data_IF_027597445487
#
_entry.id   IF_027597445487
#
_cell.length_a   1.000
_cell.length_b   1.000
_cell.length_c   1.000
_cell.angle_alpha   90.00
_cell.angle_beta   90.00
_cell.angle_gamma   90.00
#
_symmetry.space_group_name_H-M   'P 1'
#
loop_
_entity.id
_entity.type
_entity.pdbx_description
1 polymer ?
#
# COMPACT_ATOMS: atom_id res chain seq x y z
N UNK A 1 -5.36 -4.31 1.48
CA UNK A 1 -3.59 -5.27 1.37
C UNK A 1 -3.05 -4.07 0.76
N UNK A 2 -3.48 -3.53 -0.37
CA UNK A 2 -2.93 -2.19 -1.37
C UNK A 2 -2.27 -1.23 -0.58
N UNK A 3 -3.61 -0.77 0.71
CA UNK A 3 -3.02 0.80 1.02
C UNK A 3 -2.13 0.34 1.79
N UNK A 4 -2.22 -0.81 2.43
CA UNK A 4 -0.84 -0.48 3.52
C UNK A 4 0.24 -1.07 2.79
N UNK A 5 0.75 -1.91 1.43
CA UNK A 5 1.99 -1.76 0.53
C UNK A 5 2.51 -0.89 0.31
N UNK A 6 1.78 0.21 -0.64
CA UNK A 6 1.38 1.37 -1.07
C UNK A 6 2.26 2.59 0.09
N UNK A 7 2.15 2.23 1.29
CA UNK A 7 2.53 3.36 2.00
C UNK A 7 4.08 3.00 2.16
N UNK A 8 4.81 2.01 1.65
CA UNK A 8 6.36 1.74 1.79
C UNK A 8 6.75 1.15 0.18
N UNK A 9 5.83 0.90 -0.67
CA UNK A 9 6.69 0.78 -2.08
C UNK A 9 5.67 1.46 -3.30
N UNK A 10 6.20 1.71 -3.86
CA UNK A 10 5.52 2.58 -4.74
C UNK A 10 4.37 1.87 -5.53
N UNK A 11 3.04 3.53 -5.90
CA UNK A 11 2.17 2.59 -6.11
C UNK A 11 1.95 1.48 -7.13
N UNK A 12 2.87 2.03 -7.98
CA UNK A 12 2.69 1.51 -9.87
C UNK A 12 3.31 -0.41 -9.64
N UNK A 13 4.01 -0.61 -8.59
CA UNK A 13 4.59 -2.00 -8.36
C UNK A 13 3.98 -2.05 -7.41
N UNK A 14 3.04 -1.74 -6.77
CA UNK A 14 2.09 -2.32 -6.02
C UNK A 14 1.20 -2.87 -6.65
N UNK A 15 0.19 -2.19 -7.42
CA UNK A 15 -0.91 -2.27 -8.41
C UNK A 15 -0.57 -3.53 -9.40
N UNK A 16 0.73 -3.32 -10.22
CA UNK A 16 1.06 -4.20 -10.53
C UNK A 16 1.81 -5.96 -10.20
N UNK A 17 2.17 -5.82 -8.32
CA UNK A 17 1.82 -7.24 -7.86
C UNK A 17 0.47 -7.71 -7.32
N UNK A 18 -0.45 -6.81 -7.59
CA UNK A 18 -1.74 -7.16 -7.02
C UNK A 18 -3.00 -7.55 -8.15
N UNK A 19 -2.45 -7.14 -9.11
CA UNK A 19 -3.30 -7.17 -10.77
C UNK A 19 -3.32 -7.96 -11.25
N UNK A 20 -2.43 -8.94 -11.41
CA UNK A 20 -1.98 -10.93 -11.83
C UNK A 20 -3.29 -11.57 -10.36
N UNK A 21 -3.14 -10.98 -9.15
CA UNK A 21 -3.60 -11.47 -7.97
C UNK A 21 -4.76 -11.82 -8.03
N UNK A 22 -5.75 -10.45 -8.44
CA UNK A 22 -6.86 -10.48 -9.14
C UNK A 22 -7.83 -10.33 -10.08
N UNK A 23 -6.99 -11.15 -11.46
CA UNK A 23 -7.45 -11.65 -12.34
C UNK A 23 -7.81 -13.41 -11.82
N UNK A 24 -6.58 -13.65 -11.21
CA UNK A 24 -6.57 -15.18 -10.83
C UNK A 24 -7.72 -15.37 -10.25
N UNK A 25 -7.86 -14.53 -9.02
CA UNK A 25 -9.45 -14.84 -8.25
C UNK A 25 -10.44 -14.58 -9.66
N UNK A 26 -10.79 -13.57 -10.28
CA UNK A 26 -11.78 -14.03 -11.16
C UNK A 26 -11.82 -14.92 -12.37
N UNK A 27 -10.63 -15.61 -12.37
CA UNK A 27 -10.80 -16.10 -13.44
C UNK A 27 -11.33 -18.09 -12.59
N UNK A 28 -10.93 -18.09 -11.54
CA UNK A 28 -11.34 -19.17 -10.02
C UNK A 28 -12.62 -18.93 -10.54
N UNK A 29 -13.14 -17.81 -9.64
CA UNK A 29 -14.74 -16.99 -10.13
C UNK A 29 -15.44 -17.32 -11.36
N UNK A 30 -14.46 -17.48 -12.47
CA UNK A 30 -15.84 -17.91 -13.54
C UNK A 30 -16.22 -16.13 -14.07
N UNK A 31 -15.82 -15.03 -13.82
CA UNK A 31 -15.82 -14.05 -14.08
C UNK A 31 -14.91 -13.38 -15.17
N UNK A 32 -15.33 -12.74 -15.67
CA UNK A 32 -14.87 -11.71 -16.97
C UNK A 32 -14.36 -10.11 -16.22
N UNK A 33 -13.58 -9.75 -16.58
CA UNK A 33 -12.84 -8.67 -15.62
C UNK A 33 -13.56 -7.31 -15.54
N UNK A 34 -14.27 -7.28 -17.10
CA UNK A 34 -14.92 -5.98 -17.62
C UNK A 34 -16.27 -6.34 -17.71
N UNK A 35 -17.12 -7.64 -17.83
CA UNK A 35 -18.19 -7.22 -17.41
C UNK A 35 -19.25 -8.08 -16.38
N UNK A 36 -18.12 -8.41 -15.83
CA UNK A 36 -18.83 -8.54 -14.41
C UNK A 36 -18.93 -7.06 -13.32
N UNK A 37 -19.85 -6.63 -12.67
CA UNK A 37 -19.70 -6.11 -11.61
C UNK A 37 -18.64 -5.73 -10.61
N UNK A 38 -18.13 -7.07 -10.29
CA UNK A 38 -17.90 -7.90 -9.25
C UNK A 38 -15.64 -7.54 -9.44
N UNK A 39 -15.70 -7.92 -10.88
CA UNK A 39 -14.36 -7.64 -11.53
C UNK A 39 -13.92 -6.01 -11.95
N UNK A 40 -15.16 -5.74 -11.96
CA UNK A 40 -14.67 -4.20 -12.26
C UNK A 40 -14.28 -3.37 -10.94
N UNK A 41 -15.27 -3.77 -9.81
CA UNK A 41 -14.96 -3.26 -8.85
C UNK A 41 -13.90 -3.61 -7.90
N UNK A 42 -13.24 -5.16 -8.21
CA UNK A 42 -12.06 -5.60 -7.55
C UNK A 42 -10.97 -5.31 -8.30
N UNK A 43 -11.36 -4.86 -10.09
CA UNK A 43 -9.01 -4.01 -10.68
C UNK A 43 -9.51 -2.17 -10.09
N UNK A 44 -10.76 -1.72 -9.93
CA UNK A 44 -10.85 -0.39 -9.47
C UNK A 44 -10.14 -0.49 -8.06
N UNK A 45 -10.56 -1.75 -7.19
CA UNK A 45 -10.19 -1.34 -5.72
C UNK A 45 -8.04 -1.66 -5.51
N UNK A 46 -8.23 -2.53 -6.40
CA UNK A 46 -6.77 -2.60 -6.91
C UNK A 46 -5.94 -0.90 -6.83
N UNK A 47 -6.45 -0.09 -8.18
CA UNK A 47 -5.63 0.66 -8.55
C UNK A 47 -6.40 1.85 -7.51
N UNK A 48 -7.36 1.95 -6.72
CA UNK A 48 -7.14 3.11 -5.45
C UNK A 48 -6.74 2.81 -4.28
N UNK A 49 -6.53 1.62 -3.82
CA UNK A 49 -6.11 0.83 -2.27
C UNK A 49 -4.25 1.89 -2.72
N UNK A 50 -4.05 1.20 -4.10
CA UNK A 50 -2.48 1.63 -4.37
C UNK A 50 -2.05 2.92 -4.35
N UNK A 51 -3.18 3.71 -4.63
CA UNK A 51 -3.29 5.37 -4.78
C UNK A 51 -3.31 5.91 -3.57
N UNK A 52 -4.24 5.00 -2.76
CA UNK A 52 -4.57 5.98 -1.35
C UNK A 52 -3.20 5.96 -0.52
N UNK A 53 -2.94 4.54 -0.70
CA UNK A 53 -1.80 4.01 0.29
C UNK A 53 -0.48 4.76 0.36
N UNK A 54 -0.04 5.47 -1.24
CA UNK A 54 1.15 6.08 -1.57
C UNK A 54 0.77 7.73 -0.89
N UNK A 55 0.03 7.95 -0.10
CA UNK A 55 -0.08 9.26 0.86
C UNK A 55 0.01 9.06 1.88
N UNK A 56 0.07 7.89 2.85
CA UNK A 56 0.41 7.44 4.04
C UNK A 56 1.84 7.58 4.22
N UNK A 57 2.67 7.77 3.46
CA UNK A 57 4.31 8.05 4.19
C UNK A 57 5.17 8.84 2.72
N UNK A 58 6.27 9.78 2.98
CA UNK A 58 6.96 9.85 1.92
C UNK A 58 7.33 9.10 1.06
N UNK A 59 7.67 8.24 1.61
CA UNK A 59 8.19 6.87 0.52
C UNK A 59 6.96 6.42 -0.46
N UNK A 60 5.88 6.46 0.27
CA UNK A 60 4.88 5.56 -0.50
C UNK A 60 4.52 6.24 -2.35
N UNK A 61 4.94 7.63 -2.49
CA UNK A 61 4.70 7.78 -3.74
C UNK A 61 5.97 9.07 -3.77
N UNK A 62 6.08 8.87 -5.41
CA UNK A 62 7.42 9.93 -5.85
C UNK A 62 6.74 11.72 -5.62
N UNK A 63 5.85 12.14 -5.84
CA UNK A 63 5.38 13.57 -5.60
C UNK A 63 5.89 14.01 -3.73
N UNK A 64 5.47 12.88 -3.30
CA UNK A 64 5.68 13.22 -1.62
C UNK A 64 6.86 13.83 -1.05
N UNK A 65 8.00 12.84 -1.38
CA UNK A 65 9.42 13.68 -1.25
C UNK A 65 9.43 15.29 -2.02
N UNK A 66 9.32 15.54 -3.11
CA UNK A 66 9.40 16.63 -4.12
C UNK A 66 8.48 17.78 -3.17
N UNK A 67 7.01 17.09 -2.69
CA UNK A 67 5.99 18.08 -1.93
C UNK A 67 6.91 18.73 -0.90
N UNK A 68 7.74 17.72 0.05
CA UNK A 68 8.44 18.23 1.16
C UNK A 68 9.55 18.83 0.87
N UNK A 69 10.30 18.87 -0.55
CA UNK A 69 11.68 19.71 -0.87
C UNK A 69 11.30 21.09 -0.99
N UNK A 70 9.69 21.35 -1.55
CA UNK A 70 9.42 22.49 -1.87
C UNK A 70 8.82 23.34 -0.73
N UNK A 71 8.61 22.68 0.40
CA UNK A 71 7.68 22.96 1.49
C UNK A 71 9.31 23.66 2.14
N UNK A 72 10.71 22.69 2.35
CA UNK A 72 11.95 23.54 2.55
C UNK A 72 11.89 24.85 1.79
N UNK A 73 12.48 24.41 0.61
CA UNK A 73 12.78 25.51 -0.60
C UNK A 73 12.29 26.93 -0.50
N UNK A 74 10.81 27.23 -0.28
CA UNK A 74 9.77 27.95 -0.42
C UNK A 74 9.53 28.81 0.19
N UNK A 75 9.15 27.64 1.51
CA UNK A 75 8.62 28.10 2.99
C UNK A 75 9.33 28.28 4.16
N UNK A 76 10.30 27.20 3.64
CA UNK A 76 11.75 27.35 5.55
C UNK A 76 11.07 26.21 6.23
N UNK A 77 10.18 25.18 5.56
CA UNK A 77 9.41 24.48 6.51
C UNK A 77 10.14 22.93 6.37
N UNK A 78 10.82 22.58 7.41
CA UNK A 78 11.07 20.71 7.27
C UNK A 78 10.25 20.31 7.91
N UNK A 79 9.93 19.37 7.45
CA UNK A 79 9.07 18.12 7.65
C UNK A 79 9.50 17.19 7.27
N UNK A 80 9.65 16.37 8.55
CA UNK A 80 10.19 15.11 9.23
C UNK A 80 9.21 14.24 8.31
N UNK A 81 10.13 12.90 8.27
CA UNK A 81 9.11 11.40 7.86
C UNK A 81 7.81 11.59 8.55
N UNK A 82 8.32 11.26 10.05
CA UNK A 82 7.10 11.31 10.88
C UNK A 82 6.09 12.52 11.00
N UNK A 83 6.41 13.66 10.70
CA UNK A 83 5.36 14.75 10.43
C UNK A 83 4.46 14.15 9.15
N UNK A 84 5.18 14.04 8.00
CA UNK A 84 4.18 13.79 7.36
C UNK A 84 3.28 12.87 7.53
N UNK A 85 3.68 11.28 8.16
CA UNK A 85 2.89 10.46 8.88
C UNK A 85 1.54 10.83 9.37
N UNK A 86 2.14 11.70 10.15
CA UNK A 86 0.49 11.89 11.10
C UNK A 86 -0.17 12.81 10.35
N UNK A 87 -0.07 13.13 9.35
CA UNK A 87 -1.69 13.67 8.22
C UNK A 87 -1.98 12.44 7.33
N UNK A 88 -0.72 11.69 6.73
CA UNK A 88 -0.78 11.01 5.43
C UNK A 88 -1.58 9.66 5.48
N UNK A 89 -0.86 9.18 7.23
CA UNK A 89 -2.04 8.02 7.84
C UNK A 89 -3.56 8.38 7.92
N UNK A 90 -3.93 9.17 8.66
CA UNK A 90 -4.98 9.20 9.21
C UNK A 90 -6.09 9.82 7.86
N UNK A 91 -5.46 10.44 6.98
CA UNK A 91 -6.02 10.74 5.36
C UNK A 91 -6.27 9.82 4.63
N UNK A 92 -5.22 8.63 4.51
CA UNK A 92 -5.50 7.59 3.82
C UNK A 92 -6.15 6.32 4.51
N UNK A 93 -6.50 6.35 5.71
CA UNK A 93 -7.17 5.74 6.67
C UNK A 93 -9.16 5.84 6.54
N UNK A 94 -9.00 7.16 6.55
CA UNK A 94 -10.53 7.91 5.97
C UNK A 94 -10.65 7.48 4.88
N UNK A 95 -9.64 7.49 3.53
CA UNK A 95 -10.21 7.32 2.03
C UNK A 95 -10.80 5.93 1.88
N UNK A 96 -10.41 4.81 2.81
CA UNK A 96 -10.35 3.33 2.98
C UNK A 96 -12.25 3.13 3.08
N UNK A 97 -13.03 3.68 3.56
CA UNK A 97 -14.52 3.02 3.96
C UNK A 97 -14.99 4.10 2.52
N UNK A 98 -14.40 5.06 2.45
CA UNK A 98 -14.88 6.06 1.17
C UNK A 98 -15.20 5.35 -0.08
N UNK A 99 -13.83 4.98 -0.40
CA UNK A 99 -13.33 4.17 -1.54
C UNK A 99 -14.48 3.11 -1.58
N UNK A 100 -14.08 2.48 -0.21
CA UNK A 100 -15.14 1.15 -0.54
C UNK A 100 -16.93 1.59 -0.53
N UNK A 101 -17.35 1.92 0.26
CA UNK A 101 -18.64 2.56 0.02
C UNK A 101 -19.04 3.03 -1.60
N UNK A 102 -17.87 4.23 -2.41
CA UNK A 102 -18.47 4.68 -3.55
C UNK A 102 -18.31 3.08 -4.57
N UNK A 103 -17.23 2.22 -3.97
CA UNK A 103 -17.49 1.06 -5.24
C UNK A 103 -18.70 0.14 -4.79
N UNK A 104 -18.82 0.19 -4.20
CA UNK A 104 -20.20 -0.67 -3.97
C UNK A 104 -21.40 0.10 -4.04
N UNK A 105 -21.61 1.06 -4.30
CA UNK A 105 -22.55 2.06 -5.13
C UNK A 105 -22.50 1.77 -6.33
N UNK A 106 -21.81 2.16 -6.81
CA UNK A 106 -20.87 2.15 -8.44
C UNK A 106 -21.48 0.74 -8.85
N UNK A 107 -20.87 0.03 -8.41
CA UNK A 107 -20.72 -1.51 -8.80
C UNK A 107 -21.43 -2.26 -7.84
N UNK A 108 -22.45 -2.66 -8.17
CA UNK A 108 -23.35 -3.72 -7.04
C UNK A 108 -22.72 -5.22 -7.33
N UNK A 109 -22.36 -5.85 -6.68
CA UNK A 109 -21.67 -6.97 -6.81
C UNK A 109 -22.68 -8.15 -6.85
N UNK A 110 -22.68 -8.98 -8.08
CA UNK A 110 -23.83 -9.93 -8.50
C UNK A 110 -23.30 -10.92 -7.45
N UNK A 111 -22.59 -11.00 -6.65
CA UNK A 111 -22.00 -12.30 -5.87
C UNK A 111 -22.01 -11.81 -4.28
N UNK A 112 -22.77 -12.40 -3.84
CA UNK A 112 -22.45 -12.60 -2.48
C UNK A 112 -21.17 -13.37 -1.47
N UNK A 113 -21.10 -14.33 -2.36
CA UNK A 113 -20.49 -15.03 -1.77
C UNK A 113 -18.64 -15.92 -2.40
N UNK A 114 -17.79 -15.71 -2.40
CA UNK A 114 -16.77 -16.42 -3.34
C UNK A 114 -16.81 -18.27 -2.88
N UNK A 115 -16.50 -18.46 -4.18
CA UNK A 115 -16.34 -20.15 -4.19
C UNK A 115 -15.52 -20.57 -3.56
N UNK A 116 -14.51 -20.24 -3.36
CA UNK A 116 -13.76 -20.28 -2.21
C UNK A 116 -13.88 -20.30 -1.06
N UNK A 117 -13.91 -21.70 -0.24
CA UNK A 117 -14.49 -21.49 1.17
C UNK A 117 -12.97 -21.28 2.28
N UNK A 118 -13.48 -20.74 3.16
CA UNK A 118 -12.56 -20.85 4.70
C UNK A 118 -11.60 -21.30 4.45
N UNK A 119 -12.18 -22.42 4.43
CA UNK A 119 -11.21 -23.81 4.58
C UNK A 119 -10.15 -24.19 3.58
N UNK A 120 -10.21 -24.08 2.57
CA UNK A 120 -8.85 -24.04 1.55
C UNK A 120 -7.99 -23.08 1.62
N UNK A 121 -8.73 -21.66 1.67
CA UNK A 121 -7.68 -21.03 2.03
C UNK A 121 -6.68 -21.03 3.44
N UNK A 122 -7.36 -21.63 4.44
CA UNK A 122 -7.11 -21.94 5.69
C UNK A 122 -5.91 -23.06 5.63
N UNK A 123 -6.24 -23.93 4.94
CA UNK A 123 -5.16 -25.25 3.96
C UNK A 123 -4.08 -24.79 3.32
N UNK A 124 -4.27 -23.95 2.33
CA UNK A 124 -2.92 -23.14 1.84
C UNK A 124 -2.18 -22.15 2.60
N UNK A 125 -2.88 -21.46 3.30
CA UNK A 125 -2.07 -20.59 4.50
C UNK A 125 -0.89 -22.18 5.31
N UNK A 126 -1.76 -23.03 5.59
CA UNK A 126 -1.05 -24.34 6.38
C UNK A 126 0.42 -25.06 5.60
N UNK A 127 -0.10 -24.99 4.34
CA UNK A 127 0.79 -25.61 3.22
C UNK A 127 2.03 -24.67 3.15
N UNK A 128 1.82 -23.25 2.96
CA UNK A 128 3.20 -22.56 2.38
C UNK A 128 4.38 -23.30 2.91
N UNK A 129 5.25 -22.80 2.24
CA UNK A 129 6.69 -23.41 2.76
C UNK A 129 7.37 -22.40 3.96
N UNK A 130 8.48 -22.69 4.72
CA UNK A 130 8.80 -21.49 5.80
C UNK A 130 9.88 -20.57 4.79
N UNK A 131 9.69 -19.33 4.99
CA UNK A 131 10.34 -18.58 4.16
C UNK A 131 11.76 -18.60 4.13
N UNK A 132 12.44 -18.54 2.96
CA UNK A 132 13.55 -18.70 2.25
C UNK A 132 14.57 -17.73 3.49
N UNK A 133 15.83 -18.05 3.13
CA UNK A 133 17.22 -17.17 3.72
C UNK A 133 16.71 -16.09 2.93
N UNK A 134 16.56 -15.42 1.70
CA UNK A 134 16.44 -14.52 0.72
C UNK A 134 15.52 -13.86 1.21
N UNK A 135 14.29 -14.32 1.26
CA UNK A 135 12.89 -13.76 1.87
C UNK A 135 12.99 -12.86 3.69
N UNK A 136 13.94 -13.67 4.07
CA UNK A 136 14.57 -13.27 5.59
C UNK A 136 15.21 -12.27 5.91
N UNK A 137 16.25 -11.99 4.75
CA UNK A 137 17.15 -11.00 4.40
C UNK A 137 16.29 -9.87 3.82
N UNK A 138 15.59 -10.28 3.10
CA UNK A 138 14.63 -9.21 2.51
C UNK A 138 13.62 -8.63 3.09
N UNK A 139 13.25 -8.91 3.98
CA UNK A 139 12.22 -8.92 5.09
C UNK A 139 13.18 -7.59 6.41
N UNK A 140 14.53 -8.62 6.64
CA UNK A 140 14.67 -7.78 7.70
C UNK A 140 15.44 -6.45 7.31
N UNK A 141 16.34 -6.28 5.80
CA UNK A 141 16.42 -5.24 5.22
C UNK A 141 15.72 -3.83 4.88
N UNK A 142 13.84 -4.52 4.70
CA UNK A 142 13.28 -3.43 4.09
C UNK A 142 12.93 -3.20 5.52
N UNK A 143 12.67 -3.88 6.95
CA UNK A 143 11.92 -3.65 8.25
C UNK A 143 13.16 -2.35 8.76
N UNK A 144 14.85 -2.92 8.57
CA UNK A 144 15.70 -2.09 8.73
C UNK A 144 15.64 -0.26 8.34
N UNK A 145 15.27 -0.48 6.89
CA UNK A 145 15.09 1.03 6.07
C UNK A 145 14.07 1.54 6.69
N UNK A 146 13.14 0.81 6.77
CA UNK A 146 11.61 1.50 7.43
C UNK A 146 11.71 1.99 8.37
N UNK A 147 12.86 2.06 9.85
CA UNK A 147 13.36 1.56 10.52
C UNK A 147 13.93 3.12 10.98
N UNK A 148 15.12 3.04 10.05
CA UNK A 148 15.95 4.37 9.38
C UNK A 148 15.37 5.43 9.29
N UNK A 149 14.36 5.32 8.28
CA UNK A 149 13.44 6.30 7.46
C UNK A 149 12.69 7.28 8.78
N UNK A 150 12.02 6.38 9.55
CA UNK A 150 10.76 6.64 10.70
C UNK A 150 11.90 7.23 11.51
N UNK A 151 13.26 7.08 12.08
CA UNK A 151 13.70 7.77 13.02
C UNK A 151 14.95 8.54 12.65
N UNK A 152 14.79 8.96 11.28
CA UNK A 152 15.91 9.65 10.66
C UNK A 152 16.46 10.77 11.54
N UNK A 153 15.21 11.80 11.41
CA UNK A 153 15.25 13.10 12.66
C UNK A 153 15.81 12.92 14.18
N UNK A 154 15.24 11.82 14.53
CA UNK A 154 16.34 12.09 16.10
C UNK A 154 17.75 10.96 15.64
N UNK A 155 17.61 10.48 14.84
CA UNK A 155 19.13 9.79 14.43
C UNK A 155 20.27 11.22 14.01
N UNK A 156 19.44 11.98 13.28
CA UNK A 156 20.15 13.13 13.12
C UNK A 156 20.75 14.07 14.00
N UNK A 157 19.74 14.16 14.81
CA UNK A 157 20.03 15.14 16.46
C UNK A 157 21.02 14.45 17.02
N UNK A 158 20.67 12.92 17.20
CA UNK A 158 22.34 12.28 18.08
C UNK A 158 23.08 12.34 16.91
N UNK A 159 23.82 12.03 15.95
CA UNK A 159 24.28 11.88 15.39
C UNK A 159 25.46 13.68 14.99
N UNK A 160 24.66 14.64 15.16
CA UNK A 160 25.25 15.56 14.86
C UNK A 160 25.22 15.57 12.80
N UNK A 161 24.27 14.50 12.31
CA UNK A 161 24.65 14.76 10.86
C UNK A 161 23.14 14.65 10.27
N UNK A 162 22.96 15.78 9.25
CA UNK A 162 21.77 15.93 8.50
C UNK A 162 21.66 14.91 7.45
N UNK A 163 20.74 13.72 8.18
CA UNK A 163 20.35 12.96 7.17
C UNK A 163 18.93 12.76 6.24
N UNK A 164 19.09 13.01 4.82
CA UNK A 164 18.37 13.17 3.90
C UNK A 164 17.40 12.22 3.87
N UNK A 165 15.94 12.95 3.96
CA UNK A 165 15.10 12.33 3.70
C UNK A 165 14.79 11.08 2.40
N UNK A 166 15.08 12.18 1.16
CA UNK A 166 15.22 11.88 -0.22
C UNK A 166 16.76 12.01 -0.88
#
# INVERSE_FOLDING_TARGET
MGVLLSMWISNMAVAAMLMPLAKSLLDEEGLKPLESNFGKALLISVAWGSLIGGFGTPAGNGPNPLAIGFMKDMAGIDVSFLDWMIYGVPISLIHIPIAWGLLLLAFKPEMKYLKRTNQEIRNEFKNQPRLSRDEKVTLILFVATVALWVFSSQLSDLLGVDIPIA
#
